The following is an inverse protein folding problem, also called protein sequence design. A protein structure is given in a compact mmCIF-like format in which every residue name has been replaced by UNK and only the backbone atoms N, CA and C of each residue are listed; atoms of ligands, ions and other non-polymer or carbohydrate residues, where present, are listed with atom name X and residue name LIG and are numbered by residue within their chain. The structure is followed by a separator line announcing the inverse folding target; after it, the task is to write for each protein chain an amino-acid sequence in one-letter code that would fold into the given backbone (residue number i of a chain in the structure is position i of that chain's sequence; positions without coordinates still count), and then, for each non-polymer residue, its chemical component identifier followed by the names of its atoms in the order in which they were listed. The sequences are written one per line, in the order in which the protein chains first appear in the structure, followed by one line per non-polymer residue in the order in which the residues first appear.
data_IF_517748382670
#
_entry.id   IF_517748382670
#
_cell.length_a   1.000
_cell.length_b   1.000
_cell.length_c   1.000
_cell.angle_alpha   90.00
_cell.angle_beta   90.00
_cell.angle_gamma   90.00
#
_symmetry.space_group_name_H-M   'P 1'
#
loop_
_entity.id
_entity.type
_entity.pdbx_description
1 polymer ?
#
# COMPACT_ATOMS: atom_id res chain seq x y z
N UNK A 1 39.74 -2.30 3.92
CA UNK A 1 38.49 -2.24 5.19
C UNK A 1 37.30 -2.70 4.10
N UNK A 2 36.69 -4.29 4.46
CA UNK A 2 35.71 -4.54 3.89
C UNK A 2 34.56 -3.76 4.15
N UNK A 3 33.83 -3.41 3.04
CA UNK A 3 32.33 -2.73 2.88
C UNK A 3 31.55 -3.43 3.68
N UNK A 4 31.05 -3.19 4.45
CA UNK A 4 29.88 -4.02 4.92
C UNK A 4 28.49 -4.17 4.06
N UNK A 5 28.39 -5.40 3.93
CA UNK A 5 26.80 -5.87 3.78
C UNK A 5 25.76 -4.98 3.96
N UNK A 6 25.23 -4.30 2.40
CA UNK A 6 23.98 -3.52 3.46
C UNK A 6 22.66 -3.87 2.95
N UNK A 7 21.82 -3.55 3.66
CA UNK A 7 20.51 -3.72 3.83
C UNK A 7 19.53 -2.80 3.41
N UNK A 8 18.50 -3.22 2.94
CA UNK A 8 17.56 -2.33 2.45
C UNK A 8 16.04 -3.01 2.95
N UNK A 9 15.48 -2.08 2.97
CA UNK A 9 14.05 -2.51 3.65
C UNK A 9 13.22 -1.90 2.18
N UNK A 10 12.46 -3.00 1.96
CA UNK A 10 11.09 -2.23 0.88
C UNK A 10 9.30 -2.33 1.25
N UNK A 11 8.85 -1.41 1.39
CA UNK A 11 7.63 -1.64 1.96
C UNK A 11 6.83 -0.84 0.72
N UNK A 12 5.72 -2.24 0.67
CA UNK A 12 4.68 -2.18 -0.53
C UNK A 12 3.17 -1.85 -0.03
N UNK A 13 2.81 -0.90 -0.37
CA UNK A 13 1.43 -0.39 -0.15
C UNK A 13 0.90 -1.24 -1.14
N UNK A 14 -0.12 -2.20 -0.97
CA UNK A 14 -0.46 -3.07 -1.66
C UNK A 14 -1.96 -2.93 -2.41
N UNK A 15 -2.37 -1.77 -1.59
CA UNK A 15 -4.02 -1.41 -1.80
C UNK A 15 -3.50 -0.46 -3.10
N UNK A 16 -2.52 0.42 -3.16
CA UNK A 16 -2.06 1.38 -4.04
C UNK A 16 -1.37 0.92 -5.38
N UNK A 17 -1.31 -0.35 -5.21
CA UNK A 17 -1.02 -1.35 -6.14
C UNK A 17 -2.04 -1.38 -7.44
N UNK A 18 -1.73 -1.05 -8.74
CA UNK A 18 -2.32 -1.55 -10.02
C UNK A 18 -2.86 -2.79 -10.08
N UNK A 19 -4.38 -2.98 -10.81
CA UNK A 19 -4.39 -4.02 -11.13
C UNK A 19 -3.63 -5.32 -11.90
N UNK A 20 -2.95 -4.56 -12.91
CA UNK A 20 -1.55 -4.92 -13.43
C UNK A 20 -0.44 -5.56 -12.25
N UNK A 21 -0.35 -4.59 -11.76
CA UNK A 21 1.06 -4.66 -10.65
C UNK A 21 0.65 -5.83 -9.97
N UNK A 22 -0.56 -5.87 -9.10
CA UNK A 22 -0.76 -6.92 -8.59
C UNK A 22 -0.98 -8.75 -9.21
N UNK A 23 -1.40 -8.26 -10.33
CA UNK A 23 -1.43 -9.90 -10.92
C UNK A 23 0.34 -9.91 -11.66
N UNK A 24 1.24 -8.95 -11.96
CA UNK A 24 2.75 -9.36 -12.18
C UNK A 24 3.36 -10.29 -11.30
N UNK A 25 2.59 -9.98 -9.80
CA UNK A 25 3.10 -10.66 -8.21
C UNK A 25 4.09 -9.45 -7.79
N UNK A 26 4.06 -9.52 -6.37
CA UNK A 26 5.29 -9.15 -5.77
C UNK A 26 7.24 -9.19 -6.03
N UNK A 27 7.10 -10.44 -6.61
CA UNK A 27 8.73 -10.61 -7.00
C UNK A 27 9.18 -9.93 -8.20
N UNK A 28 7.96 -9.62 -9.03
CA UNK A 28 8.43 -9.22 -10.57
C UNK A 28 8.33 -7.66 -10.21
N UNK A 29 7.69 -6.98 -9.56
CA UNK A 29 7.53 -5.48 -8.79
C UNK A 29 8.80 -5.33 -8.30
N UNK A 30 8.83 -5.96 -6.83
CA UNK A 30 10.53 -6.04 -6.40
C UNK A 30 11.50 -5.82 -6.90
N UNK A 31 11.79 -6.96 -8.58
CA UNK A 31 12.36 -6.85 -9.28
C UNK A 31 13.10 -5.38 -10.09
N UNK A 32 11.59 -5.16 -10.37
CA UNK A 32 11.83 -3.98 -10.82
C UNK A 32 12.31 -2.46 -9.97
N UNK A 33 11.50 -2.84 -9.10
CA UNK A 33 12.34 -1.87 -7.81
C UNK A 33 13.53 -1.25 -7.81
N UNK A 34 14.02 -2.65 -7.77
CA UNK A 34 15.89 -2.78 -7.85
C UNK A 34 16.47 -2.57 -8.83
N UNK A 35 16.04 -3.39 -9.75
CA UNK A 35 16.81 -2.26 -11.01
C UNK A 35 16.62 -1.13 -11.52
N UNK A 36 15.44 -0.16 -11.09
CA UNK A 36 15.92 1.23 -11.26
C UNK A 36 16.23 1.90 -10.12
N UNK A 37 16.60 1.34 -8.86
CA UNK A 37 16.58 1.97 -7.74
C UNK A 37 18.29 2.70 -7.87
N UNK A 38 18.53 4.17 -8.17
CA UNK A 38 19.63 4.43 -8.35
C UNK A 38 20.39 3.38 -7.03
N UNK A 39 21.61 3.21 -7.99
CA UNK A 39 22.94 2.42 -6.86
C UNK A 39 23.69 3.65 -5.95
N UNK A 40 24.11 4.90 -6.88
CA UNK A 40 24.31 6.01 -5.83
C UNK A 40 23.90 6.19 -4.41
N UNK A 41 22.01 6.13 -4.42
CA UNK A 41 21.26 6.48 -3.04
C UNK A 41 21.62 5.48 -2.29
N UNK A 42 22.14 4.46 -2.61
CA UNK A 42 22.33 3.45 -1.41
C UNK A 42 23.46 2.55 -1.35
N UNK A 43 24.14 2.68 -2.27
CA UNK A 43 25.60 2.33 -1.83
C UNK A 43 25.50 1.26 -3.08
N UNK A 44 26.94 0.78 -3.45
CA UNK A 44 27.41 0.19 -4.17
C UNK A 44 27.07 -1.94 -3.84
N UNK A 45 26.72 -2.30 -2.41
CA UNK A 45 26.20 -3.12 -2.82
C UNK A 45 25.40 -3.43 -1.48
N UNK A 46 23.99 -3.81 -1.79
CA UNK A 46 23.01 -4.46 -1.85
C UNK A 46 22.95 -6.06 -1.32
N UNK A 47 23.06 -6.70 -0.34
CA UNK A 47 23.24 -7.91 -0.13
C UNK A 47 22.14 -8.29 0.12
N UNK A 48 21.14 -7.69 1.05
CA UNK A 48 20.09 -8.31 1.82
C UNK A 48 18.64 -7.31 1.38
N UNK A 49 17.70 -7.80 0.95
CA UNK A 49 16.42 -7.02 0.95
C UNK A 49 15.18 -7.16 1.58
N UNK A 50 14.73 -6.88 2.64
CA UNK A 50 13.47 -7.33 3.09
C UNK A 50 12.12 -6.53 3.13
N UNK A 51 11.18 -7.41 2.22
CA UNK A 51 10.16 -6.85 1.86
C UNK A 51 8.62 -7.01 2.34
N UNK A 52 8.29 -5.64 3.03
CA UNK A 52 6.91 -5.42 3.69
C UNK A 52 5.62 -5.49 2.75
N UNK A 53 4.71 -5.91 2.75
CA UNK A 53 3.59 -6.03 1.93
C UNK A 53 2.42 -5.66 2.91
N UNK A 54 1.94 -4.15 2.66
CA UNK A 54 0.89 -3.56 3.93
C UNK A 54 -0.41 -4.06 2.64
N UNK A 55 -1.29 -4.03 3.83
CA UNK A 55 -2.61 -4.19 3.02
C UNK A 55 -3.89 -4.65 3.98
N UNK A 56 -5.39 -4.53 3.57
CA UNK A 56 -6.07 -5.05 4.28
C UNK A 56 -6.15 -6.34 4.68
N UNK A 57 -5.49 -7.15 5.68
CA UNK A 57 -4.97 -8.48 5.88
C UNK A 57 -5.76 -8.70 6.79
N UNK A 58 -6.89 -8.49 7.49
CA UNK A 58 -7.72 -8.94 8.30
C UNK A 58 -8.86 -8.06 8.38
N UNK A 59 -9.76 -9.32 8.51
CA UNK A 59 -11.31 -8.71 8.37
C UNK A 59 -11.88 -9.13 9.76
N UNK A 60 -12.15 -8.44 11.01
CA UNK A 60 -12.22 -9.32 12.28
C UNK A 60 -11.06 -9.88 12.66
N UNK A 61 -11.34 -10.65 13.01
CA UNK A 61 -9.27 -12.04 13.00
C UNK A 61 -9.43 -12.72 12.13
N UNK A 62 -10.39 -12.85 11.06
CA UNK A 62 -10.05 -14.10 9.49
C UNK A 62 -9.13 -13.00 8.55
N UNK A 63 -8.39 -14.06 7.92
CA UNK A 63 -7.77 -13.59 7.13
C UNK A 63 -8.12 -13.34 5.89
N UNK A 64 -8.75 -12.03 5.14
CA UNK A 64 -9.20 -11.81 3.68
C UNK A 64 -8.94 -12.75 2.74
N UNK A 65 -9.44 -13.10 1.96
CA UNK A 65 -8.83 -14.07 0.76
C UNK A 65 -8.04 -13.28 -0.42
N UNK A 66 -7.50 -12.08 -0.05
CA UNK A 66 -6.80 -11.64 -0.85
C UNK A 66 -5.06 -11.65 -0.15
N UNK A 67 -5.29 -11.65 1.50
CA UNK A 67 -4.31 -11.74 2.29
C UNK A 67 -3.70 -13.11 1.74
N UNK A 68 -4.50 -14.35 1.93
CA UNK A 68 -4.35 -15.78 1.63
C UNK A 68 -3.53 -15.91 0.45
N UNK A 69 -4.28 -15.15 -0.56
CA UNK A 69 -4.00 -15.25 -2.17
C UNK A 69 -2.49 -14.95 -2.03
N UNK A 70 -1.66 -13.44 -1.45
CA UNK A 70 -0.45 -12.90 -1.66
C UNK A 70 0.30 -14.09 -0.46
N UNK A 71 -0.23 -14.14 0.64
CA UNK A 71 0.76 -15.36 1.18
C UNK A 71 1.17 -16.20 0.77
N UNK A 72 0.38 -17.24 -0.08
CA UNK A 72 0.58 -18.23 -0.88
C UNK A 72 1.44 -17.90 -2.23
N UNK A 73 1.83 -16.37 -2.73
CA UNK A 73 2.61 -16.14 -3.74
C UNK A 73 3.82 -15.71 -2.90
N UNK A 74 4.20 -15.36 -2.09
CA UNK A 74 5.47 -14.95 -1.00
C UNK A 74 5.92 -16.44 -0.69
N UNK A 75 5.21 -17.13 -0.13
CA UNK A 75 6.05 -18.19 0.28
C UNK A 75 6.61 -19.30 -0.87
N UNK A 76 5.71 -19.36 -2.08
CA UNK A 76 6.27 -19.64 -3.52
C UNK A 76 7.60 -18.86 -3.90
N UNK A 77 7.34 -17.64 -3.53
CA UNK A 77 8.40 -16.72 -4.51
C UNK A 77 9.83 -16.84 -3.49
N UNK A 78 9.72 -16.55 -2.36
CA UNK A 78 10.84 -15.96 -1.46
C UNK A 78 10.86 -17.10 -0.79
N UNK A 79 12.04 -17.37 0.16
CA UNK A 79 13.54 -16.71 -0.13
C UNK A 79 13.31 -16.17 -1.75
N UNK A 80 14.37 -15.84 -2.46
CA UNK A 80 14.80 -15.57 -3.45
C UNK A 80 15.96 -14.85 -3.62
N UNK A 81 16.64 -15.34 -4.95
CA UNK A 81 17.88 -14.30 -5.19
C UNK A 81 17.75 -13.80 -6.42
N UNK A 82 18.09 -12.07 -5.98
CA UNK A 82 17.58 -11.43 -7.32
C UNK A 82 19.15 -10.65 -7.79
N UNK A 83 19.65 -11.21 -9.14
CA UNK A 83 20.35 -11.14 -9.90
C UNK A 83 20.35 -9.33 -10.46
N UNK A 84 20.87 -8.66 -10.22
CA UNK A 84 20.98 -6.94 -10.48
C UNK A 84 21.93 -6.46 -11.63
N UNK A 85 21.96 -6.42 -12.42
CA UNK A 85 23.06 -6.42 -14.14
C UNK A 85 23.52 -4.95 -13.39
N UNK A 86 25.04 -5.16 -14.20
CA UNK A 86 25.89 -4.36 -14.27
C UNK A 86 25.67 -3.07 -14.60
N UNK A 87 25.82 -1.98 -14.23
CA UNK A 87 25.37 -0.01 -14.45
C UNK A 87 26.14 0.24 -14.13
N UNK A 88 26.81 0.91 -15.82
CA UNK A 88 28.25 1.97 -16.03
C UNK A 88 29.44 0.92 -15.32
N UNK A 89 30.32 1.81 -14.28
CA UNK A 89 31.50 0.86 -13.52
C UNK A 89 30.75 -0.14 -12.68
N UNK A 90 29.65 0.20 -12.15
CA UNK A 90 29.19 -1.14 -10.76
C UNK A 90 29.01 -2.33 -11.87
N UNK A 91 29.91 -3.51 -11.01
CA UNK A 91 29.36 -4.77 -11.10
C UNK A 91 27.88 -4.91 -10.99
N UNK A 92 27.75 -6.25 -11.32
CA UNK A 92 26.60 -7.31 -11.24
C UNK A 92 26.70 -7.75 -9.93
N UNK A 93 25.10 -7.61 -9.34
CA UNK A 93 25.36 -8.08 -7.66
C UNK A 93 23.69 -9.02 -7.41
N UNK A 94 23.96 -9.96 -6.39
CA UNK A 94 23.03 -10.52 -6.18
C UNK A 94 22.63 -9.90 -4.90
N UNK A 95 21.21 -9.79 -4.47
CA UNK A 95 20.63 -9.37 -3.49
C UNK A 95 19.12 -10.64 -3.57
N UNK A 96 20.08 -11.41 -1.60
CA UNK A 96 18.91 -11.80 -1.38
C UNK A 96 17.80 -11.14 -0.38
N UNK A 97 16.71 -11.55 -1.16
CA UNK A 97 15.15 -10.93 -0.75
C UNK A 97 14.27 -12.30 -0.11
N UNK A 98 13.80 -11.59 1.10
CA UNK A 98 12.72 -12.05 1.75
C UNK A 98 11.30 -11.27 1.94
N UNK A 99 9.98 -11.62 1.85
CA UNK A 99 9.13 -10.76 1.80
C UNK A 99 8.31 -11.81 2.89
N UNK A 100 7.73 -10.94 3.19
CA UNK A 100 6.07 -10.81 4.68
C UNK A 100 4.82 -10.04 4.32
N UNK A 101 4.24 -10.54 4.61
CA UNK A 101 2.88 -9.65 4.73
C UNK A 101 2.73 -8.60 6.39
N UNK A 102 2.64 -7.82 6.33
CA UNK A 102 2.67 -6.79 7.61
C UNK A 102 1.28 -6.77 8.28
N UNK A 103 2.04 -8.09 9.01
CA UNK A 103 0.63 -8.08 10.36
C UNK A 103 0.47 -7.79 11.70
N UNK A 104 1.80 -7.04 11.38
CA UNK A 104 2.29 -6.57 12.75
C UNK A 104 3.43 -5.17 12.76
N UNK A 105 3.61 -4.58 13.74
CA UNK A 105 4.36 -3.24 13.50
C UNK A 105 5.86 -4.06 13.56
N UNK A 106 7.34 -3.39 13.22
CA UNK A 106 8.26 -3.91 12.81
C UNK A 106 8.92 -4.08 14.03
N UNK A 107 8.45 -3.36 15.47
CA UNK A 107 9.22 -3.00 16.79
C UNK A 107 8.21 -4.56 17.53
N UNK A 108 7.16 -4.70 16.99
CA UNK A 108 6.21 -5.51 18.19
C UNK A 108 6.17 -6.66 17.11
N UNK A 109 6.92 -7.37 16.38
CA UNK A 109 6.14 -8.54 16.01
C UNK A 109 5.35 -9.66 15.75
N UNK A 110 4.97 -9.97 17.13
CA UNK A 110 4.46 -10.65 18.35
C UNK A 110 2.96 -10.13 18.63
N UNK A 111 2.72 -9.04 17.83
CA UNK A 111 1.58 -8.06 18.35
C UNK A 111 0.51 -7.96 16.94
N UNK A 112 0.36 -9.19 16.39
CA UNK A 112 -0.62 -8.77 15.01
C UNK A 112 -2.01 -7.51 15.26
N UNK A 113 -1.93 -7.17 14.51
CA UNK A 113 -2.94 -6.01 14.14
C UNK A 113 -4.39 -6.59 13.24
N UNK A 114 -5.47 -6.73 13.63
CA UNK A 114 -6.88 -7.39 13.26
C UNK A 114 -7.48 -6.68 13.02
N UNK A 115 -8.69 -6.65 11.83
CA UNK A 115 -9.25 -5.62 11.81
C UNK A 115 -9.11 -4.54 10.93
N UNK A 116 -8.03 -4.95 10.25
CA UNK A 116 -7.33 -3.90 9.07
C UNK A 116 -7.94 -3.52 7.55
N UNK A 117 -9.39 -4.47 7.34
CA UNK A 117 -10.46 -4.23 6.64
C UNK A 117 -11.26 -4.82 7.16
N UNK A 118 -12.28 -3.47 6.95
CA UNK A 118 -13.46 -4.06 7.26
C UNK A 118 -14.56 -2.81 6.58
N UNK A 119 -16.10 -3.94 6.86
CA UNK A 119 -16.97 -3.34 5.69
C UNK A 119 -17.73 -1.93 6.81
N UNK A 120 -17.40 -0.91 6.82
CA UNK A 120 -18.34 0.26 7.69
C UNK A 120 -20.17 0.45 6.24
N UNK A 121 -20.51 0.80 7.52
CA UNK A 121 -22.36 1.14 7.06
C UNK A 121 -22.05 2.51 6.09
N UNK A 122 -23.23 2.92 6.10
CA UNK A 122 -23.42 3.83 5.30
C UNK A 122 -22.79 5.22 5.68
N UNK A 123 -21.50 5.94 4.73
CA UNK A 123 -20.63 7.22 5.01
C UNK A 123 -21.59 7.97 5.61
N UNK A 124 -20.98 9.06 6.79
CA UNK A 124 -22.12 10.40 7.18
C UNK A 124 -22.11 11.31 6.44
N UNK A 125 -20.56 11.34 5.48
CA UNK A 125 -20.33 12.32 4.54
C UNK A 125 -20.84 12.24 3.62
N UNK A 126 -20.93 11.70 3.28
CA UNK A 126 -21.47 11.62 1.80
C UNK A 126 -22.77 13.14 1.26
N UNK A 127 -22.02 13.91 0.43
CA UNK A 127 -22.41 14.83 -0.13
C UNK A 127 -23.32 14.73 -1.87
N UNK A 128 -24.50 14.27 -1.93
CA UNK A 128 -25.06 14.08 -3.39
C UNK A 128 -25.82 15.45 -3.63
N UNK A 129 -25.30 16.12 -4.76
CA UNK A 129 -26.47 16.61 -5.81
C UNK A 129 -27.55 16.42 -6.26
N UNK A 130 -28.33 17.36 -6.30
CA UNK A 130 -29.66 16.54 -7.10
C UNK A 130 -29.31 16.20 -8.54
N UNK A 131 -30.29 15.29 -9.07
CA UNK A 131 -29.72 15.10 -10.40
C UNK A 131 -30.18 16.26 -11.49
N UNK A 132 -31.20 17.26 -11.20
CA UNK A 132 -31.05 18.45 -11.58
C UNK A 132 -30.02 18.97 -11.86
N UNK A 133 -29.37 19.40 -10.64
CA UNK A 133 -28.35 20.05 -10.52
C UNK A 133 -26.96 19.50 -11.49
N UNK A 134 -27.00 17.84 -11.56
CA UNK A 134 -25.85 17.08 -12.50
C UNK A 134 -26.60 16.92 -13.80
N UNK A 135 -27.31 17.67 -14.09
CA UNK A 135 -27.80 17.47 -15.50
C UNK A 135 -28.77 16.46 -16.09
N UNK A 136 -29.43 16.24 -15.02
CA UNK A 136 -30.33 14.50 -15.52
C UNK A 136 -31.92 15.32 -15.60
N UNK A 137 -32.36 15.35 -16.69
CA UNK A 137 -33.71 15.99 -17.10
C UNK A 137 -35.02 14.61 -16.86
N UNK A 138 -34.57 13.47 -17.08
CA UNK A 138 -35.21 12.69 -17.46
C UNK A 138 -36.28 12.54 -16.35
N UNK A 139 -37.94 12.39 -16.32
CA UNK A 139 -38.79 12.40 -15.80
C UNK A 139 -38.83 10.99 -15.09
N UNK A 140 -38.20 10.16 -15.32
CA UNK A 140 -38.63 8.53 -14.88
C UNK A 140 -37.25 8.42 -14.55
N UNK A 141 -36.39 9.05 -14.01
CA UNK A 141 -34.78 9.09 -13.42
C UNK A 141 -35.21 8.78 -12.13
N UNK A 142 -34.18 6.84 -11.84
CA UNK A 142 -34.47 6.81 -10.43
C UNK A 142 -33.16 7.73 -9.85
N UNK A 143 -32.54 8.42 -9.69
CA UNK A 143 -31.53 9.16 -8.83
C UNK A 143 -32.45 10.31 -7.88
N UNK A 144 -33.51 11.22 -8.04
CA UNK A 144 -34.17 11.39 -6.94
C UNK A 144 -34.70 10.82 -5.91
N UNK A 145 -34.80 9.52 -6.06
CA UNK A 145 -35.47 8.38 -5.41
C UNK A 145 -33.86 7.82 -4.36
N UNK A 146 -32.70 7.45 -5.46
CA UNK A 146 -31.41 6.91 -4.70
C UNK A 146 -30.75 8.21 -4.07
N UNK A 147 -31.07 9.44 -4.63
CA UNK A 147 -30.62 10.94 -3.45
C UNK A 147 -31.66 10.81 -2.04
N UNK A 148 -32.99 10.26 -2.17
CA UNK A 148 -33.17 10.55 -1.02
C UNK A 148 -32.72 9.39 0.01
N UNK A 149 -32.98 8.39 -0.33
CA UNK A 149 -32.34 7.21 0.44
C UNK A 149 -30.92 7.56 0.97
N UNK A 150 -29.67 7.90 0.33
CA UNK A 150 -28.51 8.25 0.86
C UNK A 150 -28.42 9.53 1.63
N UNK A 151 -29.25 10.61 1.35
CA UNK A 151 -29.72 11.69 2.44
C UNK A 151 -29.84 11.09 3.71
N UNK A 152 -31.59 10.71 3.83
CA UNK A 152 -32.27 10.26 5.01
C UNK A 152 -31.87 8.95 5.07
N UNK A 153 -31.29 7.98 4.31
CA UNK A 153 -31.17 7.06 5.15
C UNK A 153 -32.23 5.68 5.03
N UNK A 154 -33.41 6.13 4.77
CA UNK A 154 -34.30 5.49 4.81
C UNK A 154 -34.98 5.31 2.81
N UNK A 155 -35.52 4.28 2.70
CA UNK A 155 -36.33 4.00 1.43
C UNK A 155 -37.27 5.08 1.33
N UNK A 156 -37.75 5.69 0.51
CA UNK A 156 -38.91 6.50 -0.17
C UNK A 156 -40.07 6.17 -0.08
N UNK A 157 -39.79 5.07 -0.31
CA UNK A 157 -41.57 4.11 -0.14
C UNK A 157 -41.95 3.95 0.90
N UNK A 158 -42.82 4.39 1.12
CA UNK A 158 -43.81 4.33 2.44
C UNK A 158 -44.28 2.61 3.15
N UNK A 159 -43.88 1.75 1.94
CA UNK A 159 -44.04 0.18 2.51
C UNK A 159 -42.86 -0.08 2.11
N UNK A 160 -41.55 0.08 2.27
CA UNK A 160 -40.47 -0.49 2.36
C UNK A 160 -39.70 -0.01 3.49
N UNK A 161 -39.00 -1.00 4.12
CA UNK A 161 -38.77 -0.42 5.17
C UNK A 161 -36.82 -0.47 5.35
N UNK A 162 -36.65 -1.23 4.05
CA UNK A 162 -34.85 -0.90 3.63
C UNK A 162 -34.67 0.71 4.17
N UNK A 163 -32.79 0.32 5.17
CA UNK A 163 -32.25 1.04 5.45
C UNK A 163 -30.68 1.68 4.80
N UNK A 164 -30.57 2.57 4.52
CA UNK A 164 -29.38 2.73 3.75
C UNK A 164 -28.19 2.29 4.51
N UNK A 165 -28.26 1.97 5.62
CA UNK A 165 -27.09 1.23 6.10
C UNK A 165 -26.83 -0.01 5.97
N UNK A 166 -28.16 -1.04 5.06
CA UNK A 166 -28.01 -2.06 4.62
C UNK A 166 -27.76 -2.25 3.24
N UNK A 167 -28.01 -1.11 2.27
CA UNK A 167 -27.70 -1.26 1.25
C UNK A 167 -26.77 -0.45 0.98
N UNK A 168 -26.47 0.70 1.28
CA UNK A 168 -25.23 1.67 1.31
C UNK A 168 -23.92 1.34 2.05
N UNK A 169 -22.95 0.56 1.68
CA UNK A 169 -21.58 0.42 2.75
C UNK A 169 -20.49 0.87 1.44
N UNK A 170 -19.29 0.67 2.14
CA UNK A 170 -17.82 0.63 1.87
C UNK A 170 -17.20 -0.05 2.56
N UNK A 171 -16.21 -0.62 1.86
CA UNK A 171 -15.48 -1.31 2.89
C UNK A 171 -13.85 0.16 2.67
N UNK A 172 -13.51 -0.24 3.81
CA UNK A 172 -12.12 0.43 4.23
C UNK A 172 -11.04 -0.39 4.89
N UNK A 173 -9.58 0.31 4.71
CA UNK A 173 -8.80 0.02 5.18
C UNK A 173 -8.72 0.97 6.59
N UNK A 174 -7.74 0.10 7.62
CA UNK A 174 -7.78 0.70 8.87
C UNK A 174 -6.95 0.48 9.34
N UNK A 175 -5.89 1.33 10.12
CA UNK A 175 -4.69 1.64 10.69
C UNK A 175 -3.40 1.47 9.77
N UNK A 176 -3.52 0.59 8.20
CA UNK A 176 -2.36 -0.07 7.19
C UNK A 176 -1.20 1.15 7.36
N UNK A 177 -2.21 2.24 6.73
CA UNK A 177 -1.21 3.49 6.29
C UNK A 177 -0.34 3.99 7.93
N UNK A 178 -0.88 4.18 8.67
CA UNK A 178 -0.32 4.52 10.15
C UNK A 178 0.50 3.26 10.28
N UNK A 179 0.53 2.00 10.57
CA UNK A 179 1.38 1.36 10.30
C UNK A 179 2.38 1.23 9.81
N UNK A 180 2.24 1.44 8.14
CA UNK A 180 3.56 1.33 7.18
C UNK A 180 4.18 2.61 7.36
N UNK A 181 3.68 3.63 8.07
CA UNK A 181 4.04 5.07 8.58
C UNK A 181 5.21 4.93 9.59
N UNK A 182 4.70 4.09 10.71
CA UNK A 182 5.50 3.59 12.02
C UNK A 182 6.80 2.78 11.83
N UNK A 183 6.75 1.90 10.71
CA UNK A 183 7.39 0.95 10.32
C UNK A 183 8.37 1.50 9.57
N UNK A 184 8.28 2.25 8.63
CA UNK A 184 8.83 3.07 7.30
C UNK A 184 10.01 4.09 8.54
N UNK A 185 9.49 5.04 9.28
CA UNK A 185 10.09 6.02 10.63
C UNK A 185 11.60 4.29 11.30
N UNK A 186 10.91 3.45 11.89
CA UNK A 186 11.36 2.62 12.52
C UNK A 186 12.90 1.73 11.31
N UNK A 187 12.06 1.49 10.71
CA UNK A 187 13.06 0.83 9.44
C UNK A 187 14.20 1.83 9.22
N UNK A 188 13.88 2.90 8.80
CA UNK A 188 15.19 3.96 8.66
C UNK A 188 15.86 4.30 9.59
N UNK A 189 15.51 4.22 10.96
CA UNK A 189 16.11 4.67 12.65
C UNK A 189 17.28 4.07 12.72
N UNK A 190 17.82 3.12 11.46
CA UNK A 190 18.69 2.35 11.94
C UNK A 190 18.92 1.00 11.80
N UNK A 191 17.65 0.40 11.48
CA UNK A 191 17.29 -1.15 11.10
C UNK A 191 17.64 -1.02 9.46
N UNK A 192 17.66 -0.90 8.35
CA UNK A 192 17.99 -0.65 7.22
C UNK A 192 19.07 0.33 6.91
N UNK A 193 19.80 0.29 5.87
CA UNK A 193 20.84 1.23 5.26
C UNK A 193 20.08 2.16 4.34
N UNK A 194 19.24 1.77 3.66
CA UNK A 194 17.97 2.61 3.10
C UNK A 194 16.77 1.93 2.79
N UNK A 195 15.75 2.86 2.95
CA UNK A 195 14.69 2.22 2.52
C UNK A 195 13.58 2.74 1.27
N UNK A 196 12.83 1.71 0.44
CA UNK A 196 12.10 2.36 -0.93
C UNK A 196 10.34 2.46 -0.03
N UNK A 197 9.85 2.91 -0.57
CA UNK A 197 8.32 2.80 -0.50
C UNK A 197 7.94 2.85 -2.00
N UNK A 198 7.18 1.79 -1.98
CA UNK A 198 5.91 1.69 -3.29
C UNK A 198 4.56 2.12 -2.81
N UNK A 199 4.54 3.64 -3.07
CA UNK A 199 3.32 3.74 -2.99
C UNK A 199 2.61 5.54 -3.89
N UNK A 200 1.25 5.52 -4.13
CA UNK A 200 0.98 6.63 -4.50
C UNK A 200 0.27 7.53 -3.75
N UNK A 201 0.30 6.96 -2.52
CA UNK A 201 0.21 8.31 -1.58
C UNK A 201 0.55 9.38 -0.79
N UNK A 202 0.59 10.82 -1.35
CA UNK A 202 1.34 11.69 -0.52
C UNK A 202 1.01 11.90 0.60
N UNK A 203 0.39 10.96 1.51
CA UNK A 203 0.21 11.17 2.92
C UNK A 203 1.63 10.34 3.63
N UNK A 204 2.66 9.15 2.67
CA UNK A 204 3.33 9.17 3.50
C UNK A 204 4.87 10.07 3.43
N UNK A 205 4.57 11.03 2.55
CA UNK A 205 5.58 12.14 2.56
C UNK A 205 6.07 12.85 3.67
N UNK A 206 5.29 13.27 4.93
CA UNK A 206 6.14 13.21 6.25
C UNK A 206 6.92 12.19 6.60
N UNK A 207 6.83 10.61 6.67
CA UNK A 207 7.32 9.79 7.09
C UNK A 207 8.69 9.20 6.88
N UNK A 208 8.31 9.57 5.28
CA UNK A 208 9.80 9.45 3.91
C UNK A 208 10.79 10.61 4.58
N UNK A 209 10.17 11.89 4.50
CA UNK A 209 11.11 13.15 4.85
C UNK A 209 11.33 12.66 6.67
N UNK A 210 10.77 12.09 7.43
CA UNK A 210 11.48 12.32 8.68
C UNK A 210 12.70 10.88 8.56
N UNK A 211 12.63 10.18 8.03
CA UNK A 211 13.62 8.84 7.51
C UNK A 211 15.13 10.03 7.10
N UNK A 212 14.70 10.40 5.73
CA UNK A 212 15.73 11.29 5.07
C UNK A 212 16.64 12.01 6.59
N UNK A 213 15.67 12.95 7.06
CA UNK A 213 16.26 14.06 8.53
C UNK A 213 17.37 12.75 9.54
N UNK A 214 16.74 11.44 9.63
CA UNK A 214 18.03 10.33 10.16
C UNK A 214 19.03 10.31 9.43
N UNK A 215 19.25 10.39 7.77
CA UNK A 215 20.29 10.22 7.92
C UNK A 215 20.15 9.12 6.62
N UNK A 216 18.89 8.20 6.81
CA UNK A 216 18.97 7.18 6.20
C UNK A 216 18.35 7.32 4.62
N UNK A 217 19.22 7.00 3.62
CA UNK A 217 18.56 7.07 2.23
C UNK A 217 17.50 6.88 2.04
N UNK A 218 16.04 7.72 1.77
CA UNK A 218 15.05 7.11 1.00
C UNK A 218 14.96 7.39 -0.03
N UNK A 219 13.80 6.35 -0.90
CA UNK A 219 13.08 6.32 -2.12
C UNK A 219 11.55 6.00 -2.66
N UNK A 220 11.24 6.60 -3.35
CA UNK A 220 9.59 6.94 -3.37
C UNK A 220 9.15 6.22 -4.79
N UNK A 221 8.61 4.43 -5.16
CA UNK A 221 8.67 4.44 -6.56
C UNK A 221 7.01 4.82 -6.80
N UNK A 222 6.25 5.56 -7.50
CA UNK A 222 4.83 5.81 -7.42
C UNK A 222 4.55 4.64 -8.56
N UNK A 223 2.94 3.68 -8.01
CA UNK A 223 2.68 2.85 -9.02
C UNK A 223 2.18 3.23 -9.85
N UNK A 224 1.47 4.11 -10.59
CA UNK A 224 1.12 4.77 -11.82
C UNK A 224 2.16 5.64 -12.57
N UNK A 225 2.15 5.12 -14.04
CA UNK A 225 3.01 5.97 -14.75
C UNK A 225 3.28 7.38 -15.03
N UNK A 226 2.13 7.74 -14.60
CA UNK A 226 1.39 9.10 -15.04
C UNK A 226 1.32 10.08 -13.22
N UNK A 227 2.02 9.07 -12.65
CA UNK A 227 2.01 9.89 -11.28
C UNK A 227 3.40 10.52 -11.12
N UNK A 228 4.28 11.60 -11.83
CA UNK A 228 5.47 11.72 -11.60
C UNK A 228 5.46 12.67 -10.61
N UNK A 229 6.68 12.55 -10.01
CA UNK A 229 7.32 13.18 -9.15
C UNK A 229 7.38 13.67 -7.70
N UNK A 230 7.56 12.22 -7.23
CA UNK A 230 8.39 12.78 -6.10
C UNK A 230 9.99 12.28 -5.99
N UNK A 231 10.86 13.25 -6.86
CA UNK A 231 12.19 12.89 -6.60
C UNK A 231 12.29 14.02 -5.49
N UNK A 232 13.09 13.52 -4.24
CA UNK A 232 13.00 14.21 -3.28
C UNK A 232 14.88 14.48 -3.58
N UNK A 233 14.89 15.59 -3.47
CA UNK A 233 16.03 16.32 -3.62
C UNK A 233 16.99 15.37 -2.53
#
# INVERSE_FOLDING_TARGET
MAESAKSVGVFFDYDNLTPIQKRDGIFDLLTKVLCLMPRTTIGAKIIKCDVRVYGGWYQEAQMTRMAQDVTVEIQRDFPSVIRLPASGETPSIAVTANAELAMALLQEPAHHLFNTYRRKGRPSNIRVETPQNAGCTDPNCILPLMNTLIKTGRCPQSMCSATGENLVYRHEQKIVDTMLSCDLIHGGGGQYDGVVLVSGDDDFLPPLRTVLLHGTPAVRFHPKPNGARATFP
#
